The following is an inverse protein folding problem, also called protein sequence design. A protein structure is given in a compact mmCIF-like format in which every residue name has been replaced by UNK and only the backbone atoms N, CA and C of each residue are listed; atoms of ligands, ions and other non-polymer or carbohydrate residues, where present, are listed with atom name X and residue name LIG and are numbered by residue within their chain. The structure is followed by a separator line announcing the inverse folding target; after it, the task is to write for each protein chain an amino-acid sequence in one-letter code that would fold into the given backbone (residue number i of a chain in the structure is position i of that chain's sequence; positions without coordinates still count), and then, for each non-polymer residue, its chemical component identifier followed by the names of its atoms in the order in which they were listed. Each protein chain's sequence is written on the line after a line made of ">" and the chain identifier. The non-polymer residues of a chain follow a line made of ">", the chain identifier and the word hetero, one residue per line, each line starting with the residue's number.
data_IF_986392224149
#
_entry.id   IF_986392224149
#
_cell.length_a   1.000
_cell.length_b   1.000
_cell.length_c   1.000
_cell.angle_alpha   90.00
_cell.angle_beta   90.00
_cell.angle_gamma   90.00
#
_symmetry.space_group_name_H-M   'P 1'
#
loop_
_entity.id
_entity.type
_entity.pdbx_description
1 polymer ?
#
# COMPACT_ATOMS: atom_id res chain seq x y z
N UNK A 1 8.14 14.54 10.94
CA UNK A 1 7.09 14.18 9.77
C UNK A 1 6.54 15.65 9.59
N UNK A 2 5.89 16.20 8.54
CA UNK A 2 5.37 17.15 8.52
C UNK A 2 3.55 17.17 8.46
N UNK A 3 3.02 18.21 8.45
CA UNK A 3 1.59 18.41 8.42
C UNK A 3 1.32 17.85 6.93
N UNK A 4 1.76 17.81 6.09
CA UNK A 4 1.32 17.64 5.03
C UNK A 4 1.71 15.99 4.56
N UNK A 5 2.53 14.74 5.41
CA UNK A 5 2.90 14.00 5.19
C UNK A 5 1.93 13.24 6.36
N UNK A 6 1.67 14.30 7.33
CA UNK A 6 0.29 13.10 7.94
C UNK A 6 -0.79 13.53 7.46
N UNK A 7 -1.17 14.34 7.02
CA UNK A 7 -2.34 14.39 6.15
C UNK A 7 -2.52 13.21 4.94
N UNK A 8 -1.38 13.07 4.26
CA UNK A 8 -1.50 11.97 3.11
C UNK A 8 -1.49 10.72 3.80
N UNK A 9 -0.81 10.68 5.23
CA UNK A 9 -1.46 9.12 6.31
C UNK A 9 -2.82 9.05 6.56
N UNK A 10 -3.18 10.06 6.98
CA UNK A 10 -4.60 10.01 7.31
C UNK A 10 -5.50 9.46 6.10
N UNK A 11 -5.39 10.14 4.80
CA UNK A 11 -6.16 9.89 3.97
C UNK A 11 -6.43 8.19 3.32
N UNK A 12 -4.49 8.04 3.10
CA UNK A 12 -4.49 6.80 2.85
C UNK A 12 -4.91 5.65 3.84
N UNK A 13 -4.75 6.22 4.78
CA UNK A 13 -5.86 4.70 5.80
C UNK A 13 -7.00 4.80 6.16
N UNK A 14 -7.63 6.18 5.84
CA UNK A 14 -8.77 5.95 5.59
C UNK A 14 -9.71 5.18 4.32
N UNK A 15 -8.66 5.40 3.20
CA UNK A 15 -9.23 4.88 2.05
C UNK A 15 -9.37 3.05 2.24
N UNK A 16 -8.30 2.82 2.53
CA UNK A 16 -7.92 1.31 3.16
C UNK A 16 -9.00 0.61 4.33
N UNK A 17 -9.11 1.85 5.04
CA UNK A 17 -10.49 0.92 5.82
C UNK A 17 -11.62 0.97 5.30
N UNK A 18 -11.87 1.34 4.47
CA UNK A 18 -12.81 1.93 4.05
C UNK A 18 -13.40 1.00 2.24
N UNK A 19 -12.52 0.67 1.87
CA UNK A 19 -12.07 -0.56 0.67
C UNK A 19 -11.21 -1.59 0.61
N UNK A 20 -11.14 -1.83 2.08
CA UNK A 20 -9.94 -2.79 2.24
C UNK A 20 -8.84 -3.15 1.49
N UNK A 21 -8.43 -1.51 0.07
CA UNK A 21 -7.43 -1.82 -0.35
C UNK A 21 -7.04 -0.39 -0.60
N UNK A 22 -5.80 -0.12 -1.03
CA UNK A 22 -5.06 1.57 -1.10
C UNK A 22 -3.91 1.31 -2.11
N UNK A 23 -4.15 1.79 -2.86
CA UNK A 23 -3.22 1.66 -4.04
C UNK A 23 -2.02 3.13 -3.98
N UNK A 24 -0.80 3.68 -3.94
CA UNK A 24 0.07 5.12 -3.77
C UNK A 24 1.61 4.78 -4.72
N UNK A 25 1.69 6.09 -5.28
CA UNK A 25 3.22 6.31 -5.49
C UNK A 25 3.99 6.65 -4.41
N UNK A 26 4.92 6.53 -3.99
CA UNK A 26 6.08 7.30 -3.24
C UNK A 26 7.46 6.86 -3.19
N UNK A 27 7.89 8.29 -3.97
CA UNK A 27 9.78 7.95 -3.89
C UNK A 27 9.94 7.03 -4.97
N UNK A 28 8.90 7.56 -6.21
CA UNK A 28 9.57 6.27 -7.35
C UNK A 28 9.10 4.88 -7.77
N UNK A 29 8.12 4.55 -6.43
CA UNK A 29 7.82 3.57 -6.15
C UNK A 29 6.46 2.96 -5.93
N UNK A 30 5.53 2.14 -6.40
CA UNK A 30 4.39 1.87 -6.19
C UNK A 30 3.85 0.99 -5.27
N UNK A 31 2.91 1.30 -4.55
CA UNK A 31 2.29 0.24 -3.80
C UNK A 31 1.16 -0.16 -3.37
N UNK A 32 0.63 -1.37 -3.20
CA UNK A 32 -0.66 -1.90 -3.02
C UNK A 32 -0.57 -2.17 -1.50
N UNK A 33 -1.28 -2.03 -0.54
CA UNK A 33 -1.52 -2.30 1.19
C UNK A 33 -3.18 -3.08 0.64
N UNK A 34 -3.61 -4.16 1.07
CA UNK A 34 -4.67 -4.60 1.03
C UNK A 34 -4.85 -5.60 2.82
N UNK A 35 -6.44 -5.83 2.77
CA UNK A 35 -6.30 -7.06 4.07
C UNK A 35 -6.14 -8.30 3.87
N UNK A 36 -5.52 -8.75 4.33
CA UNK A 36 -4.95 -10.48 4.49
C UNK A 36 -5.91 -11.07 4.77
N UNK A 37 -6.07 -11.95 4.39
CA UNK A 37 -6.65 -13.39 4.28
C UNK A 37 -5.95 -14.10 6.17
N UNK A 38 -5.09 -13.83 6.42
CA UNK A 38 -4.19 -14.33 7.11
C UNK A 38 -4.15 -13.61 8.60
N UNK A 39 -4.91 -12.69 8.74
CA UNK A 39 -5.00 -11.38 9.39
C UNK A 39 -4.08 -10.14 8.70
N UNK A 40 -4.34 -8.87 9.67
CA UNK A 40 -3.52 -7.86 9.08
C UNK A 40 -3.25 -7.01 7.77
N UNK A 41 -2.29 -6.47 7.16
CA UNK A 41 -2.31 -6.00 6.02
C UNK A 41 -1.23 -6.69 5.31
N UNK A 42 -1.59 -7.00 3.98
CA UNK A 42 -0.55 -7.68 3.11
C UNK A 42 -0.06 -6.32 2.31
N UNK A 43 1.68 -6.12 2.06
CA UNK A 43 1.80 -4.83 1.50
C UNK A 43 3.20 -5.51 0.44
N UNK A 44 2.62 -4.49 -0.73
CA UNK A 44 3.37 -5.22 -2.10
C UNK A 44 4.21 -4.09 -2.68
N UNK A 45 5.24 -3.51 -2.75
CA UNK A 45 6.31 -3.00 -3.63
C UNK A 45 6.76 -3.51 -4.98
N UNK A 46 6.62 -2.22 -5.83
CA UNK A 46 6.47 -2.23 -7.53
C UNK A 46 7.44 -1.23 -7.73
N UNK A 47 8.65 -1.99 -8.88
CA UNK A 47 9.11 -0.75 -9.73
C UNK A 47 8.81 -0.24 -10.38
N UNK A 48 7.13 -0.41 -10.84
CA UNK A 48 6.40 0.32 -12.26
C UNK A 48 5.16 0.12 -11.36
N UNK A 49 4.10 0.86 -12.64
CA UNK A 49 2.96 1.20 -12.20
C UNK A 49 1.95 -0.45 -13.37
N UNK A 50 2.85 -0.63 -14.34
CA UNK A 50 2.33 -1.57 -15.44
C UNK A 50 1.46 -2.36 -14.98
N UNK A 51 0.22 -2.30 -15.78
CA UNK A 51 -0.70 -3.65 -15.28
C UNK A 51 -1.11 -4.43 -16.25
N UNK A 52 -1.79 -5.53 -15.71
CA UNK A 52 -2.20 -6.57 -17.13
C UNK A 52 -4.19 -6.11 -17.53
N UNK A 53 -4.41 -7.16 -18.43
CA UNK A 53 -5.32 -7.35 -19.36
C UNK A 53 -6.50 -6.81 -17.92
N UNK A 54 -6.41 -7.30 -16.79
CA UNK A 54 -7.54 -7.08 -15.85
C UNK A 54 -7.34 -6.17 -14.84
N UNK A 55 -6.36 -4.61 -15.32
CA UNK A 55 -5.95 -3.79 -14.89
C UNK A 55 -5.25 -4.02 -13.26
N UNK A 56 -4.72 -5.54 -12.88
CA UNK A 56 -3.98 -5.65 -11.90
C UNK A 56 -2.31 -4.99 -11.78
N UNK A 57 -1.67 -5.25 -10.79
CA UNK A 57 -0.52 -4.64 -11.09
C UNK A 57 0.52 -6.16 -11.21
N UNK A 58 1.32 -5.40 -12.33
CA UNK A 58 1.83 -6.89 -12.10
C UNK A 58 3.30 -7.28 -11.49
N UNK A 59 2.66 -8.50 -11.22
CA UNK A 59 3.51 -9.57 -10.08
C UNK A 59 5.07 -9.45 -10.53
N UNK A 60 5.55 -9.45 -11.41
CA UNK A 60 6.75 -9.58 -12.41
C UNK A 60 7.51 -8.55 -11.78
N UNK A 61 6.92 -7.11 -11.70
CA UNK A 61 7.23 -5.87 -10.95
C UNK A 61 7.48 -5.76 -9.73
N UNK A 62 6.74 -6.76 -8.81
CA UNK A 62 7.04 -6.58 -7.65
C UNK A 62 8.92 -6.96 -7.06
N UNK A 63 8.87 -5.94 -6.19
CA UNK A 63 10.64 -5.89 -5.92
C UNK A 63 10.71 -6.33 -4.29
N UNK A 64 9.78 -6.23 -3.75
CA UNK A 64 9.32 -6.27 -2.24
C UNK A 64 7.84 -6.55 -1.81
N UNK A 65 7.85 -7.27 -0.52
CA UNK A 65 6.46 -7.49 -0.55
C UNK A 65 6.61 -7.79 1.35
N UNK A 66 5.37 -8.32 2.21
CA UNK A 66 5.60 -8.51 3.13
C UNK A 66 4.21 -8.43 3.94
N UNK A 67 3.59 -9.28 5.10
CA UNK A 67 2.61 -9.35 5.89
C UNK A 67 3.40 -8.10 7.47
N UNK A 68 2.16 -7.15 7.87
CA UNK A 68 1.46 -6.29 8.52
C UNK A 68 0.65 -6.57 9.34
N UNK A 69 1.26 -7.36 10.83
CA UNK A 69 -0.01 -7.76 11.59
C UNK A 69 0.21 -6.37 12.95
N UNK A 70 0.61 -5.34 12.36
CA UNK A 70 -0.29 -3.99 12.91
C UNK A 70 -1.49 -3.09 12.39
N UNK A 71 -1.58 -2.23 12.95
CA UNK A 71 -3.00 -1.46 12.69
C UNK A 71 -2.75 -1.12 10.91
N UNK A 72 -3.97 -0.75 10.46
CA UNK A 72 -3.96 0.27 9.15
C UNK A 72 -2.88 0.82 8.51
N UNK A 73 -2.61 2.04 9.80
CA UNK A 73 -1.53 3.29 9.93
C UNK A 73 -0.06 2.38 10.04
N UNK A 74 0.02 1.85 10.71
CA UNK A 74 1.56 1.39 10.74
C UNK A 74 1.81 0.54 9.48
N UNK A 75 0.90 0.08 9.04
CA UNK A 75 0.53 -0.66 7.22
C UNK A 75 1.17 0.66 6.50
N UNK A 76 0.57 1.59 5.96
CA UNK A 76 0.67 2.85 5.43
C UNK A 76 2.03 3.65 6.23
N UNK A 77 2.35 3.53 7.37
CA UNK A 77 3.41 4.49 7.27
C UNK A 77 4.55 3.92 7.50
N UNK A 78 4.69 2.63 7.44
CA UNK A 78 5.94 1.69 7.30
C UNK A 78 6.22 2.33 5.47
N UNK A 79 5.76 2.85 4.37
CA UNK A 79 5.84 3.38 3.71
C UNK A 79 6.07 4.83 2.96
N UNK A 80 6.44 5.47 4.80
CA UNK A 80 6.30 6.83 4.38
C UNK A 80 7.46 7.24 5.28
#
# INVERSE_FOLDING_TARGET
>A
MTALARNKINSLVRILKNKSSVEFKHDELYYQVFESSEGGYAINVYSSDARDEDGELIYSNMIDGGLCSGSARDAVTFML
#
